data_IF_074412466535
#
_entry.id   IF_074412466535
#
_cell.length_a   1.000
_cell.length_b   1.000
_cell.length_c   1.000
_cell.angle_alpha   90.00
_cell.angle_beta   90.00
_cell.angle_gamma   90.00
#
_symmetry.space_group_name_H-M   'P 1'
#
loop_
_entity.id
_entity.type
_entity.pdbx_description
1 polymer ?
#
# COMPACT_ATOMS: atom_id res chain seq x y z
N UNK A 1 64.04 38.61 21.06
CA UNK A 1 64.80 37.38 21.70
C UNK A 1 63.69 36.38 21.13
N UNK A 2 63.89 35.50 20.42
CA UNK A 2 64.07 33.71 20.57
C UNK A 2 63.30 33.04 21.13
N UNK A 3 62.50 32.08 20.79
CA UNK A 3 62.63 30.88 19.92
C UNK A 3 62.39 30.27 19.06
N UNK A 4 62.36 29.58 18.00
CA UNK A 4 61.59 28.13 17.16
C UNK A 4 61.59 27.37 17.93
N UNK A 5 60.70 26.39 18.32
CA UNK A 5 60.42 24.89 18.05
C UNK A 5 59.29 24.41 16.92
N UNK A 6 59.82 23.73 16.23
CA UNK A 6 58.57 22.72 15.26
C UNK A 6 58.51 21.23 15.96
N UNK A 7 57.79 20.69 15.52
CA UNK A 7 57.47 19.23 15.25
C UNK A 7 56.05 18.84 15.08
N UNK A 8 56.38 18.01 13.90
CA UNK A 8 55.25 16.91 13.62
C UNK A 8 54.27 16.13 14.01
N UNK A 9 53.18 16.30 13.64
CA UNK A 9 52.01 15.57 13.55
C UNK A 9 51.24 15.58 12.38
N UNK A 10 51.47 14.71 11.16
CA UNK A 10 50.56 14.22 10.09
C UNK A 10 50.76 12.75 9.88
N UNK A 11 50.82 12.14 11.09
CA UNK A 11 50.44 10.51 10.97
C UNK A 11 49.44 9.75 11.22
N UNK A 12 48.68 10.58 11.79
CA UNK A 12 47.34 9.71 12.78
C UNK A 12 46.13 9.84 12.38
N UNK A 13 45.59 11.08 11.86
CA UNK A 13 44.78 11.31 11.00
C UNK A 13 44.92 10.87 9.61
N UNK A 14 45.46 9.94 8.87
CA UNK A 14 45.42 9.36 7.49
C UNK A 14 45.13 8.10 8.04
N UNK A 15 45.25 7.56 8.93
CA UNK A 15 45.63 5.67 9.26
C UNK A 15 43.69 5.73 9.50
N UNK A 16 43.25 6.64 10.35
CA UNK A 16 42.04 6.45 10.35
C UNK A 16 40.46 6.65 9.63
N UNK A 17 41.17 7.74 8.98
CA UNK A 17 40.09 7.58 7.67
C UNK A 17 39.97 6.54 6.21
N UNK A 18 41.34 5.34 6.50
CA UNK A 18 41.32 4.29 5.31
C UNK A 18 40.73 2.96 6.09
N UNK A 19 40.80 2.99 7.27
CA UNK A 19 39.73 2.02 7.79
C UNK A 19 38.49 1.97 7.88
N UNK A 20 37.81 3.47 7.98
CA UNK A 20 35.98 3.74 7.56
C UNK A 20 36.15 3.21 6.47
N UNK A 21 37.09 3.16 5.17
CA UNK A 21 36.66 3.13 4.39
C UNK A 21 36.79 1.64 3.50
N UNK A 22 37.62 0.99 4.57
CA UNK A 22 37.43 -0.94 4.31
C UNK A 22 36.36 -1.30 5.64
N UNK A 23 35.48 -0.92 6.30
CA UNK A 23 34.45 -1.11 6.86
C UNK A 23 33.28 -0.66 6.01
N UNK A 24 33.03 0.44 5.04
CA UNK A 24 31.81 0.74 4.43
C UNK A 24 31.97 -0.10 2.93
N UNK A 25 33.12 -0.79 3.01
CA UNK A 25 33.65 -1.01 1.73
C UNK A 25 33.21 -2.98 1.58
N UNK A 26 33.09 -3.74 3.12
CA UNK A 26 32.93 -4.49 3.46
C UNK A 26 31.16 -4.72 3.68
N UNK A 27 30.71 -3.36 4.53
CA UNK A 27 29.27 -4.20 4.46
C UNK A 27 28.40 -3.68 3.01
N UNK A 28 29.22 -3.06 2.27
CA UNK A 28 28.38 -2.69 1.19
C UNK A 28 28.96 -4.66 -0.04
N UNK A 29 30.02 -5.03 0.47
CA UNK A 29 30.14 -6.17 0.01
C UNK A 29 28.94 -7.36 0.40
N UNK A 30 28.87 -7.34 1.67
CA UNK A 30 27.58 -8.32 2.61
C UNK A 30 25.88 -7.82 1.93
N UNK A 31 25.83 -6.88 1.84
CA UNK A 31 24.96 -6.47 1.60
C UNK A 31 24.66 -6.79 -0.33
N UNK A 32 25.38 -6.98 -1.12
CA UNK A 32 25.31 -7.64 -2.35
C UNK A 32 25.12 -9.36 -2.21
N UNK A 33 25.58 -9.51 -1.21
CA UNK A 33 25.61 -11.40 -1.28
C UNK A 33 24.70 -11.60 -0.49
N UNK A 34 23.53 -11.02 0.41
CA UNK A 34 22.46 -10.99 0.77
C UNK A 34 21.45 -11.22 -0.40
N UNK A 35 20.99 -9.53 -0.63
CA UNK A 35 20.70 -9.44 -2.20
C UNK A 35 20.68 -10.45 -2.86
N UNK A 36 21.46 -11.16 -3.63
CA UNK A 36 22.14 -11.58 -4.58
C UNK A 36 21.24 -13.58 -4.04
N UNK A 37 21.96 -13.68 -2.57
CA UNK A 37 21.10 -14.92 -2.37
C UNK A 37 19.63 -15.14 -2.02
N UNK A 38 19.24 -13.82 -1.58
CA UNK A 38 17.42 -13.61 -1.63
C UNK A 38 16.65 -13.67 -2.97
N UNK A 39 17.63 -13.31 -3.88
CA UNK A 39 16.99 -13.35 -5.67
C UNK A 39 16.78 -15.14 -5.79
N UNK A 40 18.53 -15.63 -5.56
CA UNK A 40 18.18 -17.32 -5.90
C UNK A 40 17.41 -18.34 -4.85
N UNK A 41 16.75 -17.72 -3.97
CA UNK A 41 15.85 -18.31 -2.94
C UNK A 41 14.54 -18.20 -3.73
N UNK A 42 14.00 -16.92 -4.39
CA UNK A 42 13.01 -16.50 -5.17
C UNK A 42 12.59 -16.84 -6.15
N UNK A 43 14.10 -16.75 -7.41
CA UNK A 43 13.44 -17.23 -8.30
C UNK A 43 13.37 -19.15 -8.45
N UNK A 44 13.42 -19.82 -7.49
CA UNK A 44 13.40 -21.44 -6.94
C UNK A 44 12.20 -21.93 -7.01
N UNK A 45 11.09 -20.91 -6.68
CA UNK A 45 9.20 -21.77 -6.45
C UNK A 45 8.88 -20.89 -7.61
N UNK A 46 8.67 -21.53 -8.51
CA UNK A 46 6.80 -21.67 -9.46
C UNK A 46 7.14 -23.02 -10.64
N UNK A 47 6.45 -23.43 -10.22
CA UNK A 47 5.86 -24.52 -11.47
C UNK A 47 6.27 -26.27 -10.68
N UNK A 48 4.71 -26.66 -10.51
CA UNK A 48 4.90 -27.87 -11.24
C UNK A 48 3.02 -28.56 -10.89
N UNK A 49 2.59 -28.61 -11.59
CA UNK A 49 1.40 -30.22 -11.31
C UNK A 49 1.36 -30.17 -12.91
N UNK A 50 0.63 -31.45 -13.46
CA UNK A 50 0.70 -33.03 -13.12
C UNK A 50 1.11 -33.66 -14.59
N UNK A 51 1.81 -34.43 -15.08
CA UNK A 51 2.13 -35.65 -15.60
C UNK A 51 3.20 -36.56 -15.65
N UNK A 52 3.08 -37.75 -15.66
CA UNK A 52 3.38 -38.99 -15.89
C UNK A 52 5.36 -39.09 -16.57
N UNK A 53 6.39 -39.44 -15.71
CA UNK A 53 7.44 -40.20 -16.26
C UNK A 53 8.69 -39.92 -16.02
N UNK A 54 9.13 -40.78 -15.15
CA UNK A 54 10.92 -41.41 -15.41
C UNK A 54 11.81 -40.34 -14.27
N UNK A 55 12.32 -40.81 -13.28
CA UNK A 55 13.15 -40.76 -12.69
C UNK A 55 14.62 -40.16 -13.23
N UNK A 56 15.18 -39.44 -12.76
CA UNK A 56 16.87 -39.56 -13.41
C UNK A 56 17.16 -39.00 -11.70
N UNK A 57 18.74 -39.20 -12.00
CA UNK A 57 19.67 -39.75 -10.26
C UNK A 57 20.73 -38.52 -9.92
N UNK A 58 20.20 -37.45 -9.04
CA UNK A 58 21.17 -36.74 -8.77
C UNK A 58 20.55 -36.12 -7.84
N UNK A 59 20.78 -36.39 -5.99
CA UNK A 59 20.84 -36.33 -5.07
C UNK A 59 21.96 -36.89 -4.47
N UNK A 60 23.26 -36.51 -4.85
CA UNK A 60 24.45 -37.25 -3.86
C UNK A 60 25.62 -35.90 -4.40
N UNK A 61 25.40 -34.26 -3.91
CA UNK A 61 26.47 -33.63 -4.18
C UNK A 61 26.23 -32.13 -2.99
N UNK A 62 25.93 -32.67 -2.01
CA UNK A 62 25.72 -31.59 -0.91
C UNK A 62 26.02 -32.12 0.55
N UNK A 63 26.63 -33.22 0.35
CA UNK A 63 27.22 -34.12 1.76
C UNK A 63 28.26 -33.90 1.83
N UNK A 64 29.25 -33.39 0.70
CA UNK A 64 30.87 -33.32 1.29
C UNK A 64 31.88 -32.39 1.28
N UNK A 65 31.16 -31.00 0.90
CA UNK A 65 32.03 -29.77 1.20
C UNK A 65 31.94 -29.11 2.65
N UNK A 66 31.52 -29.94 3.56
CA UNK A 66 30.91 -29.30 4.61
C UNK A 66 32.08 -30.56 6.50
N UNK A 67 32.88 -31.02 5.86
CA UNK A 67 33.67 -32.30 6.61
C UNK A 67 34.97 -31.81 6.06
N UNK A 68 35.86 -31.38 5.49
CA UNK A 68 37.19 -31.25 5.66
C UNK A 68 37.79 -30.09 5.56
N UNK A 69 37.44 -28.94 6.73
CA UNK A 69 38.14 -28.66 7.16
C UNK A 69 38.56 -28.53 8.79
N UNK A 70 38.87 -29.91 9.31
CA UNK A 70 38.46 -29.87 11.15
C UNK A 70 39.25 -31.21 10.68
N UNK A 71 40.72 -31.35 10.91
CA UNK A 71 42.30 -32.08 11.32
C UNK A 71 43.35 -32.14 10.15
N UNK A 72 43.92 -31.02 11.17
CA UNK A 72 45.89 -31.32 11.32
C UNK A 72 45.93 -29.77 12.01
N UNK A 73 45.83 -30.05 13.31
CA UNK A 73 47.01 -29.14 13.79
C UNK A 73 47.83 -30.31 15.08
N UNK A 74 48.93 -29.83 14.52
CA UNK A 74 49.80 -30.46 15.96
C UNK A 74 50.99 -29.34 15.93
N UNK A 75 51.15 -28.68 16.79
CA UNK A 75 52.30 -27.96 17.47
C UNK A 75 53.24 -27.44 16.87
N UNK A 76 53.49 -26.60 16.92
CA UNK A 76 54.83 -25.55 17.24
C UNK A 76 54.45 -24.37 17.43
N UNK A 77 54.74 -23.57 18.35
CA UNK A 77 55.33 -22.92 19.08
C UNK A 77 55.71 -22.65 20.57
N UNK A 78 56.84 -23.28 20.86
CA UNK A 78 57.44 -22.60 21.58
C UNK A 78 57.67 -20.91 21.91
N UNK A 79 57.80 -20.26 23.20
CA UNK A 79 58.06 -19.36 23.49
C UNK A 79 57.58 -18.05 22.90
N UNK A 80 56.76 -17.33 23.94
CA UNK A 80 57.01 -16.36 24.09
C UNK A 80 56.27 -15.39 25.08
N UNK A 81 56.27 -14.78 26.19
CA UNK A 81 55.94 -14.83 27.48
C UNK A 81 54.77 -13.18 27.45
N UNK A 82 53.87 -13.31 26.56
CA UNK A 82 52.50 -12.62 26.93
C UNK A 82 51.49 -13.65 27.25
N UNK A 83 51.19 -13.83 28.57
CA UNK A 83 50.34 -14.65 29.05
C UNK A 83 49.63 -14.48 30.27
N UNK A 84 49.68 -13.22 30.71
CA UNK A 84 48.51 -12.96 32.26
C UNK A 84 48.01 -11.51 31.36
N UNK A 85 46.91 -11.43 30.74
CA UNK A 85 46.23 -11.12 31.16
C UNK A 85 44.80 -10.64 30.38
N UNK A 86 44.53 -12.03 30.22
CA UNK A 86 42.97 -11.86 29.11
C UNK A 86 42.45 -13.42 29.85
N UNK A 87 41.76 -13.28 31.00
CA UNK A 87 41.45 -13.99 32.24
C UNK A 87 40.06 -13.60 32.48
N UNK A 88 39.72 -12.74 32.42
CA UNK A 88 38.12 -12.28 33.16
C UNK A 88 37.82 -11.02 31.80
N UNK A 89 36.44 -11.40 31.28
CA UNK A 89 35.41 -11.46 30.35
C UNK A 89 34.74 -12.00 29.77
N UNK A 90 34.08 -13.37 30.03
CA UNK A 90 33.41 -13.87 29.21
C UNK A 90 32.17 -14.56 30.21
N UNK A 91 31.80 -12.99 30.12
CA UNK A 91 29.95 -12.96 30.92
C UNK A 91 29.49 -12.08 30.33
N UNK A 92 28.61 -11.95 29.12
CA UNK A 92 27.85 -11.11 28.17
C UNK A 92 27.62 -11.06 26.73
N UNK A 93 26.40 -10.76 27.15
CA UNK A 93 25.58 -10.97 25.48
C UNK A 93 25.17 -12.20 24.68
N UNK A 94 24.27 -12.91 24.91
CA UNK A 94 23.17 -13.58 24.28
C UNK A 94 21.70 -13.08 24.69
N UNK A 95 21.62 -11.56 24.23
CA UNK A 95 20.43 -11.46 23.85
C UNK A 95 20.14 -12.42 22.28
N UNK A 96 19.41 -13.32 22.66
CA UNK A 96 18.74 -13.83 21.23
C UNK A 96 17.36 -12.73 20.54
N UNK A 97 17.14 -12.03 19.55
CA UNK A 97 16.64 -11.41 19.13
C UNK A 97 15.38 -12.41 18.59
N UNK A 98 14.75 -12.84 19.52
CA UNK A 98 13.71 -13.74 19.04
C UNK A 98 12.67 -12.80 17.97
N UNK A 99 12.80 -12.17 16.96
CA UNK A 99 11.84 -11.76 16.15
C UNK A 99 10.77 -12.76 15.66
N UNK A 100 9.73 -12.67 16.63
CA UNK A 100 8.58 -13.64 16.48
C UNK A 100 7.86 -13.35 14.87
N UNK A 101 8.32 -14.12 14.19
CA UNK A 101 7.45 -13.58 12.58
C UNK A 101 5.87 -13.82 12.73
N UNK A 102 4.90 -13.07 13.44
CA UNK A 102 3.73 -13.56 13.34
C UNK A 102 3.20 -14.14 12.18
N UNK A 103 2.33 -15.34 11.43
CA UNK A 103 2.43 -15.74 10.50
C UNK A 103 1.48 -15.31 9.77
N UNK A 104 1.66 -14.67 8.68
CA UNK A 104 1.49 -14.42 7.36
C UNK A 104 -0.61 -14.98 7.44
N UNK A 105 -1.36 -14.56 7.98
CA UNK A 105 -2.35 -14.96 7.54
C UNK A 105 -3.01 -14.58 5.84
N UNK A 106 -3.24 -15.54 5.48
CA UNK A 106 -3.90 -15.17 3.97
C UNK A 106 -4.63 -14.79 4.42
N UNK A 107 -4.89 -13.18 3.38
CA UNK A 107 -6.30 -12.67 3.32
C UNK A 107 -7.19 -12.92 2.74
N UNK A 108 -8.41 -12.62 3.53
CA UNK A 108 -9.28 -13.62 2.55
C UNK A 108 -10.31 -12.76 2.26
N UNK A 109 -10.97 -13.52 1.09
CA UNK A 109 -12.45 -12.93 0.52
C UNK A 109 -13.78 -13.24 1.38
N UNK A 110 -14.30 -12.50 2.08
CA UNK A 110 -15.34 -12.45 3.25
C UNK A 110 -16.60 -11.93 2.64
N UNK A 111 -17.59 -12.28 3.33
CA UNK A 111 -19.03 -11.65 3.10
C UNK A 111 -19.03 -9.79 2.66
N UNK A 112 -19.55 -10.06 1.72
CA UNK A 112 -19.54 -7.94 2.03
C UNK A 112 -20.22 -7.28 2.91
N UNK A 113 -20.71 -7.69 3.58
CA UNK A 113 -21.84 -7.28 5.13
C UNK A 113 -21.15 -7.59 6.14
N UNK A 114 -19.52 -8.68 5.87
CA UNK A 114 -18.89 -8.91 7.18
C UNK A 114 -17.31 -8.09 7.20
N UNK A 115 -17.33 -7.24 6.01
CA UNK A 115 -16.37 -6.38 6.27
C UNK A 115 -16.61 -5.05 6.98
N UNK A 116 -15.78 -5.08 7.88
CA UNK A 116 -15.92 -3.96 9.03
C UNK A 116 -15.02 -3.21 8.71
N UNK A 117 -15.77 -1.84 8.34
CA UNK A 117 -15.00 -0.43 8.39
C UNK A 117 -14.54 0.18 8.82
N UNK A 118 -13.60 1.11 8.49
CA UNK A 118 -13.21 2.04 9.07
C UNK A 118 -13.67 3.33 9.85
N UNK A 119 -13.49 4.16 11.09
CA UNK A 119 -13.69 5.18 11.65
C UNK A 119 -13.02 6.07 10.78
N UNK A 120 -13.72 7.24 10.77
CA UNK A 120 -13.11 8.37 10.14
C UNK A 120 -11.80 8.94 10.30
N UNK A 121 -11.17 8.65 9.44
CA UNK A 121 -9.76 8.93 9.79
C UNK A 121 -8.67 9.58 8.57
N UNK A 122 -8.37 10.82 9.05
CA UNK A 122 -7.39 11.34 7.86
C UNK A 122 -6.55 11.83 8.51
N UNK A 123 -4.92 12.03 7.95
CA UNK A 123 -4.05 12.66 8.13
C UNK A 123 -3.98 13.80 9.06
N UNK A 124 -2.94 14.68 10.38
CA UNK A 124 -3.21 15.53 10.94
C UNK A 124 -2.31 16.97 10.13
N UNK A 125 -2.50 16.91 8.44
CA UNK A 125 -1.80 17.81 8.05
C UNK A 125 -3.27 18.41 6.92
N UNK A 126 -2.30 19.39 5.99
CA UNK A 126 -3.40 19.68 5.40
C UNK A 126 -4.01 19.04 4.49
N UNK A 127 -3.62 17.93 3.87
CA UNK A 127 -4.29 17.16 3.21
C UNK A 127 -5.59 17.03 4.06
N UNK A 128 -5.32 16.00 5.41
CA UNK A 128 -6.55 15.72 5.83
C UNK A 128 -7.51 16.91 6.52
N UNK A 129 -7.22 18.03 6.95
CA UNK A 129 -8.03 18.88 6.65
C UNK A 129 -8.65 19.24 5.36
N UNK A 130 -8.65 19.74 4.37
CA UNK A 130 -9.01 19.30 2.88
C UNK A 130 -9.90 18.48 3.23
N UNK A 131 -9.37 17.08 2.94
CA UNK A 131 -10.47 16.06 2.39
C UNK A 131 -11.22 16.09 3.58
N UNK A 132 -11.61 16.32 4.89
CA UNK A 132 -12.38 16.85 5.52
C UNK A 132 -14.05 18.08 5.59
N UNK A 133 -12.80 19.05 4.72
CA UNK A 133 -14.16 19.98 4.39
C UNK A 133 -14.40 20.29 3.51
N UNK A 134 -13.59 18.93 2.18
CA UNK A 134 -14.52 18.73 1.02
C UNK A 134 -15.52 17.67 0.77
N UNK A 135 -15.35 16.88 2.01
CA UNK A 135 -16.05 15.31 2.17
C UNK A 135 -17.56 15.55 1.29
N UNK A 136 -17.99 14.78 0.20
CA UNK A 136 -18.72 15.02 -0.12
C UNK A 136 -20.43 14.22 0.27
N UNK A 137 -21.44 14.99 -0.27
CA UNK A 137 -22.66 14.45 0.14
C UNK A 137 -23.12 12.92 -0.77
N UNK A 138 -23.34 11.83 -0.69
CA UNK A 138 -23.83 11.04 -1.96
C UNK A 138 -25.04 10.68 -1.59
N UNK A 139 -25.42 11.14 -3.04
CA UNK A 139 -27.13 10.26 -3.01
C UNK A 139 -27.13 9.45 -4.37
N UNK A 140 -27.99 7.94 -3.47
CA UNK A 140 -27.96 7.15 -4.24
C UNK A 140 -29.32 7.10 -4.74
N UNK A 141 -29.42 7.49 -6.11
CA UNK A 141 -30.83 7.13 -6.15
C UNK A 141 -31.56 5.65 -6.99
N UNK A 142 -30.62 5.02 -7.66
CA UNK A 142 -31.34 3.13 -7.27
C UNK A 142 -29.56 2.72 -7.17
N UNK A 143 -29.69 1.34 -6.96
CA UNK A 143 -28.66 0.08 -7.13
C UNK A 143 -28.06 0.23 -5.26
N UNK A 144 -27.27 0.01 -5.10
CA UNK A 144 -26.55 -0.61 -3.90
C UNK A 144 -25.96 1.13 -3.37
N UNK A 145 -26.50 0.89 -1.82
CA UNK A 145 -25.83 1.98 -1.18
C UNK A 145 -24.34 1.33 -0.99
N UNK A 146 -23.48 2.32 -0.80
CA UNK A 146 -21.55 2.27 0.11
C UNK A 146 -21.33 1.05 0.75
N UNK A 147 -20.53 0.70 0.65
CA UNK A 147 -20.33 -0.83 1.59
C UNK A 147 -18.87 -0.55 1.69
N UNK A 148 -17.95 -0.55 3.28
CA UNK A 148 -16.40 -1.26 2.94
C UNK A 148 -15.88 -2.25 2.12
N UNK A 149 -14.86 -1.72 1.62
CA UNK A 149 -14.60 -2.87 0.07
C UNK A 149 -13.48 -3.57 1.58
N UNK A 150 -12.81 -3.19 2.34
CA UNK A 150 -11.66 -4.18 3.27
C UNK A 150 -11.86 -3.65 4.45
N UNK A 151 -11.23 -4.44 5.27
CA UNK A 151 -11.34 -4.26 7.01
C UNK A 151 -9.16 -4.26 7.20
N UNK A 152 -9.64 -3.77 8.28
CA UNK A 152 -8.02 -3.51 8.77
C UNK A 152 -7.35 -4.50 8.79
N UNK A 153 -7.29 -5.52 8.74
CA UNK A 153 -6.59 -7.03 8.44
C UNK A 153 -5.83 -7.09 6.76
N UNK A 154 -7.02 -6.16 6.23
CA UNK A 154 -6.87 -6.44 4.77
C UNK A 154 -7.65 -7.95 3.93
N UNK A 155 -8.63 -8.21 4.54
CA UNK A 155 -10.10 -8.84 4.12
C UNK A 155 -10.71 -8.59 3.39
N UNK A 156 -10.99 -8.54 2.17
CA UNK A 156 -11.94 -7.93 1.29
C UNK A 156 -13.54 -8.42 1.06
N UNK A 157 -13.65 -7.41 0.61
CA UNK A 157 -15.59 -8.12 0.36
C UNK A 157 -15.66 -8.92 -1.09
N UNK A 158 -16.24 -9.96 -0.88
CA UNK A 158 -16.71 -11.06 -1.87
C UNK A 158 -17.33 -10.37 -2.41
N UNK A 159 -18.15 -9.05 -2.67
CA UNK A 159 -19.66 -8.37 -3.36
C UNK A 159 -20.87 -9.29 -3.72
N UNK A 160 -21.12 -9.08 -4.49
CA UNK A 160 -22.80 -9.71 -4.61
C UNK A 160 -23.26 -10.01 -5.91
N UNK A 161 -23.82 -10.91 -6.10
CA UNK A 161 -24.09 -11.65 -7.72
C UNK A 161 -24.87 -10.67 -8.53
N UNK A 162 -25.42 -10.32 -9.78
CA UNK A 162 -26.06 -9.30 -9.93
C UNK A 162 -27.65 -9.93 -10.33
N UNK A 163 -27.82 -11.23 -9.47
CA UNK A 163 -28.92 -11.56 -9.76
C UNK A 163 -29.95 -10.85 -8.52
N UNK A 164 -31.23 -11.23 -8.52
CA UNK A 164 -32.11 -10.50 -7.81
C UNK A 164 -32.40 -8.29 -8.41
N UNK A 165 -33.23 -7.75 -7.56
CA UNK A 165 -33.37 -6.61 -7.48
C UNK A 165 -32.10 -6.12 -7.68
N UNK A 166 -31.90 -4.82 -7.80
CA UNK A 166 -30.95 -3.94 -8.46
C UNK A 166 -29.78 -3.41 -6.82
N UNK A 167 -30.87 -3.34 -5.93
CA UNK A 167 -30.42 -3.10 -4.88
C UNK A 167 -30.72 -4.18 -4.17
N UNK A 168 -30.91 -5.32 -4.07
CA UNK A 168 -31.13 -6.70 -3.17
C UNK A 168 -29.47 -7.00 -2.68
N UNK A 169 -29.76 -7.08 -1.29
CA UNK A 169 -28.32 -7.58 -0.16
C UNK A 169 -27.85 -6.68 0.13
N UNK A 170 -27.95 -5.50 -0.73
CA UNK A 170 -27.31 -4.64 -0.64
C UNK A 170 -28.06 -2.33 -0.74
N UNK A 171 -29.02 -2.70 -0.19
CA UNK A 171 -29.62 -1.53 0.42
C UNK A 171 -29.68 -1.04 1.91
N UNK A 172 -28.71 -1.40 2.14
CA UNK A 172 -28.45 -0.56 3.28
C UNK A 172 -27.03 -1.21 4.16
N UNK A 173 -26.11 -0.16 4.65
CA UNK A 173 -25.02 -0.20 5.36
C UNK A 173 -24.60 1.02 6.03
N UNK A 174 -23.91 1.08 6.60
CA UNK A 174 -22.87 2.37 7.40
C UNK A 174 -22.01 3.17 5.97
N UNK A 175 -21.82 2.39 5.14
CA UNK A 175 -20.99 2.53 4.09
C UNK A 175 -19.36 2.75 4.53
N UNK A 176 -18.69 2.99 3.30
CA UNK A 176 -17.33 4.10 3.49
C UNK A 176 -17.39 4.83 2.52
N UNK A 177 -16.59 5.92 2.71
CA UNK A 177 -15.90 6.71 1.66
C UNK A 177 -14.01 6.60 1.68
N UNK A 178 -13.55 6.27 0.79
CA UNK A 178 -11.87 6.29 0.60
C UNK A 178 -11.54 7.21 -0.06
N UNK A 179 -10.32 8.50 0.37
CA UNK A 179 -9.95 9.20 -0.13
C UNK A 179 -8.77 9.48 -0.28
N UNK A 180 -7.86 10.05 -1.46
CA UNK A 180 -6.56 10.34 -1.76
C UNK A 180 -6.50 11.73 -2.88
N UNK A 181 -5.73 12.68 -2.30
CA UNK A 181 -5.21 13.60 -2.58
C UNK A 181 -3.86 13.40 -3.20
N UNK A 182 -3.91 14.16 -3.93
CA UNK A 182 -2.38 14.72 -4.82
C UNK A 182 -2.14 16.15 -5.82
N UNK A 183 -1.23 16.36 -6.45
CA UNK A 183 -0.78 17.49 -6.90
C UNK A 183 -0.72 16.69 -8.63
N UNK A 184 -1.80 17.46 -9.63
CA UNK A 184 -1.69 17.49 -10.39
C UNK A 184 -1.69 18.90 -11.55
N UNK A 185 -1.12 18.77 -12.51
CA UNK A 185 -0.82 19.87 -13.19
C UNK A 185 -0.69 21.54 -12.63
N UNK A 186 -0.02 21.18 -11.30
CA UNK A 186 -0.21 22.55 -10.71
C UNK A 186 -1.76 22.99 -9.39
N UNK A 187 -2.43 22.59 -9.92
CA UNK A 187 -3.71 21.87 -8.78
C UNK A 187 -3.80 20.94 -7.81
N UNK A 188 -4.63 21.16 -6.90
CA UNK A 188 -4.45 19.78 -5.89
C UNK A 188 -6.36 19.17 -6.26
N UNK A 189 -5.80 17.93 -6.27
CA UNK A 189 -6.94 17.23 -6.79
C UNK A 189 -7.29 16.19 -5.27
N UNK A 190 -8.35 16.35 -5.19
CA UNK A 190 -9.11 15.25 -4.05
C UNK A 190 -10.05 13.96 -4.58
N UNK A 191 -9.63 12.94 -4.56
CA UNK A 191 -10.31 11.65 -5.08
C UNK A 191 -10.78 11.37 -3.77
N UNK A 192 -12.64 11.48 -3.87
CA UNK A 192 -13.42 10.48 -2.92
C UNK A 192 -14.13 9.05 -4.02
N UNK A 193 -13.96 8.05 -3.49
CA UNK A 193 -14.07 6.89 -3.70
C UNK A 193 -15.32 6.42 -2.69
N UNK A 194 -16.10 5.10 -3.77
CA UNK A 194 -16.88 4.32 -3.23
C UNK A 194 -17.19 2.85 -3.33
N UNK A 195 -17.30 2.12 -2.35
CA UNK A 195 -17.37 0.79 -3.40
C UNK A 195 -19.12 0.46 -2.99
N UNK A 196 -19.44 -0.31 -3.82
CA UNK A 196 -20.81 -1.04 -3.59
C UNK A 196 -20.55 -2.48 -4.28
N UNK A 197 -21.34 -3.13 -3.47
CA UNK A 197 -20.99 -4.84 -3.47
C UNK A 197 -21.33 -5.65 -4.92
N UNK A 198 -22.63 -5.01 -5.86
CA UNK A 198 -22.63 -5.01 -7.22
C UNK A 198 -22.84 -3.75 -8.30
N UNK A 199 -22.71 -3.80 -8.84
CA UNK A 199 -23.32 -2.80 -10.18
C UNK A 199 -24.61 -3.88 -10.79
N UNK A 200 -25.48 -3.14 -10.84
CA UNK A 200 -27.04 -3.94 -11.44
C UNK A 200 -27.80 -3.16 -11.80
N UNK A 201 -28.01 -2.81 -13.27
CA UNK A 201 -29.08 -1.71 -13.23
C UNK A 201 -30.64 -2.78 -13.66
N UNK A 202 -30.24 -3.74 -13.88
CA UNK A 202 -31.24 -5.03 -13.94
C UNK A 202 -31.05 -6.40 -14.05
N UNK A 203 -32.19 -7.17 -12.88
CA UNK A 203 -31.67 -8.81 -12.63
C UNK A 203 -30.98 -9.13 -14.04
N UNK A 204 -29.45 -9.86 -13.10
CA UNK A 204 -28.70 -10.73 -13.65
C UNK A 204 -28.20 -9.91 -15.28
N UNK A 205 -28.03 -8.49 -15.22
CA UNK A 205 -27.36 -7.76 -15.67
C UNK A 205 -26.42 -7.23 -15.12
N UNK A 206 -25.10 -6.62 -15.67
CA UNK A 206 -24.17 -5.54 -14.48
C UNK A 206 -23.43 -6.99 -14.48
N UNK A 207 -22.10 -6.14 -13.32
CA UNK A 207 -21.52 -7.02 -12.62
C UNK A 207 -21.06 -6.91 -11.15
N UNK A 208 -20.34 -7.99 -10.83
CA UNK A 208 -20.17 -8.10 -9.09
C UNK A 208 -18.84 -7.05 -9.04
N UNK A 209 -19.27 -6.58 -7.74
CA UNK A 209 -18.50 -5.26 -7.48
C UNK A 209 -18.55 -4.17 -7.92
N UNK A 210 -18.54 -2.93 -7.65
CA UNK A 210 -18.42 -1.95 -8.21
C UNK A 210 -17.39 -0.60 -7.20
N UNK A 211 -16.85 0.43 -8.24
CA UNK A 211 -16.26 1.27 -7.57
C UNK A 211 -16.15 2.56 -8.53
N UNK A 212 -16.20 3.72 -7.64
CA UNK A 212 -16.65 4.88 -8.46
C UNK A 212 -16.36 6.34 -7.51
N UNK A 213 -15.91 7.35 -7.83
CA UNK A 213 -15.44 7.84 -7.57
C UNK A 213 -16.18 9.80 -7.90
N UNK A 214 -15.63 10.57 -7.05
CA UNK A 214 -15.93 11.84 -7.54
C UNK A 214 -14.33 12.69 -6.95
N UNK A 215 -13.70 13.94 -8.12
CA UNK A 215 -12.43 14.70 -7.84
C UNK A 215 -12.92 16.02 -7.53
N UNK A 216 -12.45 16.26 -6.45
CA UNK A 216 -12.65 17.82 -6.34
C UNK A 216 -11.49 18.54 -6.43
N UNK A 217 -11.41 19.28 -7.54
CA UNK A 217 -9.75 20.25 -7.61
C UNK A 217 -10.15 21.61 -7.09
N UNK A 218 -8.61 21.80 -6.09
CA UNK A 218 -8.66 22.97 -5.41
C UNK A 218 -7.08 23.82 -6.77
N UNK A 219 -7.39 25.31 -6.37
CA UNK A 219 -6.23 25.70 -6.79
C UNK A 219 -4.82 25.37 -6.17
N UNK A 220 -4.81 24.77 -5.14
CA UNK A 220 -3.57 24.19 -4.60
C UNK A 220 -3.63 23.35 -3.37
N UNK A 221 -2.60 22.70 -2.65
CA UNK A 221 -2.76 22.22 -1.53
C UNK A 221 -2.79 23.46 -0.06
N UNK A 222 -3.74 23.98 0.19
CA UNK A 222 -3.66 24.89 0.54
C UNK A 222 -5.11 24.80 1.44
N UNK A 223 -5.30 25.11 2.95
CA UNK A 223 -6.42 25.15 3.40
C UNK A 223 -7.41 27.30 3.10
N UNK A 224 -6.64 27.39 2.27
CA UNK A 224 -7.51 29.43 1.68
C UNK A 224 -7.66 28.58 -0.27
N UNK A 225 -7.25 27.49 -0.24
CA UNK A 225 -7.26 27.24 -1.61
C UNK A 225 -9.05 27.08 -2.18
N UNK A 226 -9.36 27.55 -3.17
CA UNK A 226 -10.65 27.90 -3.86
C UNK A 226 -10.77 26.52 -4.69
N UNK A 227 -12.00 26.21 -4.72
CA UNK A 227 -12.29 25.33 -5.71
C UNK A 227 -12.33 25.77 -7.08
N UNK A 228 -11.93 24.95 -7.97
CA UNK A 228 -11.56 25.36 -9.36
C UNK A 228 -12.50 24.12 -10.18
N UNK A 229 -13.09 23.07 -10.05
CA UNK A 229 -13.94 22.32 -10.57
C UNK A 229 -14.18 20.98 -9.84
N UNK A 230 -14.75 20.22 -10.63
CA UNK A 230 -14.89 19.55 -10.22
C UNK A 230 -15.13 17.85 -11.45
N UNK A 231 -14.92 16.56 -10.86
CA UNK A 231 -15.21 15.61 -11.92
C UNK A 231 -15.76 14.34 -11.64
N UNK A 232 -16.52 13.49 -11.70
CA UNK A 232 -17.19 12.40 -11.51
C UNK A 232 -17.29 11.46 -12.55
N UNK A 233 -17.11 10.65 -11.99
CA UNK A 233 -16.90 9.11 -13.22
C UNK A 233 -17.85 8.46 -13.67
N UNK A 234 -17.57 8.29 -14.88
CA UNK A 234 -18.87 7.43 -15.33
C UNK A 234 -18.00 6.72 -16.67
N UNK A 235 -18.02 5.29 -16.39
CA UNK A 235 -18.03 4.23 -16.95
C UNK A 235 -16.41 4.53 -18.02
N UNK A 236 -15.37 4.43 -16.53
CA UNK A 236 -13.89 4.78 -17.18
C UNK A 236 -13.61 6.18 -17.00
N UNK A 237 -14.49 6.92 -17.92
CA UNK A 237 -14.37 8.15 -18.09
C UNK A 237 -14.53 9.24 -17.02
N UNK A 238 -15.18 10.98 -17.40
CA UNK A 238 -15.70 11.66 -16.37
C UNK A 238 -16.24 12.69 -16.92
N UNK A 239 -17.63 12.85 -16.23
CA UNK A 239 -17.74 14.24 -16.28
C UNK A 239 -17.52 15.09 -15.93
N UNK A 240 -17.03 16.24 -16.59
CA UNK A 240 -16.20 17.24 -15.75
C UNK A 240 -16.74 18.77 -15.71
N UNK A 241 -16.96 19.63 -14.56
CA UNK A 241 -17.39 20.84 -14.90
C UNK A 241 -16.59 21.79 -13.84
N UNK A 242 -16.47 22.74 -14.28
CA UNK A 242 -15.93 24.08 -13.61
C UNK A 242 -16.32 24.51 -12.37
N UNK A 243 -17.76 24.16 -12.28
CA UNK A 243 -18.65 24.11 -10.95
C UNK A 243 -18.95 23.05 -10.65
N UNK A 244 -19.90 23.28 -9.04
CA UNK A 244 -20.66 22.01 -9.07
C UNK A 244 -21.43 22.60 -7.77
N UNK A 245 -22.91 21.27 -7.22
CA UNK A 245 -23.41 21.97 -6.53
C UNK A 245 -23.10 21.83 -5.05
N UNK A 246 -23.09 22.61 -4.21
CA UNK A 246 -22.47 22.26 -2.70
C UNK A 246 -23.56 22.50 -1.65
N UNK A 247 -23.55 21.88 -0.24
CA UNK A 247 -24.14 21.96 0.72
C UNK A 247 -22.64 22.68 1.97
N UNK A 248 -22.88 23.87 2.31
CA UNK A 248 -21.40 24.41 2.64
C UNK A 248 -20.51 24.24 1.67
N UNK A 249 -19.52 23.82 2.40
CA UNK A 249 -18.11 23.35 1.72
C UNK A 249 -18.55 21.69 1.04
N UNK A 250 -19.49 20.97 1.14
CA UNK A 250 -19.71 19.67 0.83
C UNK A 250 -19.87 19.89 -0.42
N UNK A 251 -19.65 18.81 -1.70
CA UNK A 251 -20.10 18.82 -2.82
C UNK A 251 -21.30 17.82 -2.94
N UNK A 252 -22.54 17.85 -3.22
CA UNK A 252 -23.20 17.00 -4.04
C UNK A 252 -23.29 16.46 -5.17
N UNK A 253 -22.76 15.12 -4.68
CA UNK A 253 -22.57 14.20 -6.18
C UNK A 253 -23.62 12.73 -6.02
N UNK A 254 -24.29 12.13 -7.45
CA UNK A 254 -25.67 11.35 -7.06
C UNK A 254 -24.34 9.70 -7.87
N UNK A 255 -25.10 8.90 -7.25
CA UNK A 255 -25.18 7.79 -8.12
C UNK A 255 -26.45 7.28 -8.80
N UNK A 256 -26.26 6.41 -9.69
CA UNK A 256 -27.53 5.91 -10.65
C UNK A 256 -27.22 5.35 -11.93
N UNK A 257 -28.01 4.37 -12.44
CA UNK A 257 -27.87 3.78 -13.60
C UNK A 257 -29.31 4.26 -14.42
N UNK A 258 -29.07 4.76 -15.56
CA UNK A 258 -30.36 4.82 -16.24
C UNK A 258 -30.56 3.98 -17.31
N UNK A 259 -31.24 3.14 -17.73
CA UNK A 259 -31.64 2.09 -18.16
C UNK A 259 -30.98 2.73 -20.12
N UNK A 260 -30.42 1.76 -20.47
CA UNK A 260 -29.51 0.33 -20.30
C UNK A 260 -28.00 0.30 -19.66
N UNK A 261 -27.50 1.72 -19.39
CA UNK A 261 -26.18 1.95 -18.98
C UNK A 261 -26.19 1.19 -17.55
N UNK A 262 -25.12 0.53 -17.28
CA UNK A 262 -24.82 0.64 -15.75
C UNK A 262 -24.71 1.65 -14.79
N UNK A 263 -24.12 1.62 -13.43
CA UNK A 263 -24.42 2.75 -12.72
C UNK A 263 -22.94 3.42 -12.94
N UNK A 264 -23.08 5.06 -12.96
CA UNK A 264 -22.09 6.12 -12.87
C UNK A 264 -22.64 6.85 -11.75
N UNK A 265 -21.32 7.68 -11.44
CA UNK A 265 -21.17 8.96 -10.85
C UNK A 265 -22.23 10.01 -11.70
N UNK A 266 -23.24 11.37 -10.96
CA UNK A 266 -23.62 12.28 -10.99
C UNK A 266 -23.09 13.49 -10.80
N UNK A 267 -23.34 14.66 -11.34
CA UNK A 267 -23.68 16.10 -10.20
C UNK A 267 -25.18 15.89 -9.86
N UNK A 268 -25.19 16.45 -9.09
CA UNK A 268 -26.78 16.60 -8.41
C UNK A 268 -27.48 18.03 -7.33
N UNK A 269 -28.39 17.55 -7.44
CA UNK A 269 -29.17 18.95 -6.38
C UNK A 269 -29.70 18.13 -5.23
N UNK A 270 -29.75 17.13 -5.50
CA UNK A 270 -30.30 16.22 -3.85
C UNK A 270 -28.91 15.80 -3.04
N UNK A 271 -29.18 16.81 -1.68
CA UNK A 271 -28.74 16.21 -0.87
C UNK A 271 -28.54 14.75 -0.35
N UNK A 272 -28.03 13.93 -0.29
CA UNK A 272 -27.57 12.66 0.31
C UNK A 272 -27.00 12.43 1.69
N UNK A 273 -26.26 11.84 1.69
CA UNK A 273 -25.71 10.83 2.75
C UNK A 273 -24.40 10.99 3.00
N UNK A 274 -23.62 10.79 4.18
CA UNK A 274 -22.26 10.83 4.28
C UNK A 274 -21.61 9.70 5.06
N UNK A 275 -20.72 9.09 4.76
CA UNK A 275 -20.26 7.95 5.14
C UNK A 275 -19.01 8.24 5.82
N UNK A 276 -18.50 6.98 7.19
CA UNK A 276 -17.76 7.42 7.42
C UNK A 276 -15.77 7.63 6.41
N UNK A 277 -15.53 8.21 6.70
CA UNK A 277 -14.09 8.80 5.45
C UNK A 277 -13.12 8.53 6.10
N UNK A 278 -12.18 7.65 4.94
CA UNK A 278 -10.82 7.05 5.71
C UNK A 278 -9.88 7.22 4.61
N UNK A 279 -9.13 7.93 5.04
CA UNK A 279 -7.44 8.46 3.73
C UNK A 279 -6.93 7.07 3.15
N UNK A 280 -6.28 7.12 2.29
CA UNK A 280 -5.30 6.02 2.06
C UNK A 280 -4.04 6.34 2.46
N UNK A 281 -3.55 6.92 2.78
CA UNK A 281 -2.41 7.25 4.00
C UNK A 281 -2.91 6.65 5.34
N UNK A 282 -4.03 6.54 5.84
CA UNK A 282 -4.57 6.30 7.35
C UNK A 282 -5.01 5.06 7.10
N UNK A 283 -5.18 4.60 5.93
CA UNK A 283 -5.48 2.90 5.98
C UNK A 283 -3.96 1.99 6.91
N UNK A 284 -4.28 0.48 7.14
CA UNK A 284 -3.26 0.09 7.46
C UNK A 284 -2.03 -0.66 6.32
N UNK A 285 -1.07 -1.23 6.57
CA UNK A 285 -0.37 -1.47 5.43
C UNK A 285 -0.97 -2.85 4.84
N UNK A 286 -2.06 -3.83 5.58
CA UNK A 286 -2.50 -4.76 5.38
C UNK A 286 -4.06 -4.30 4.31
N UNK A 287 -4.16 -3.00 4.77
CA UNK A 287 -5.65 -3.14 3.58
C UNK A 287 -5.18 -2.28 2.34
N UNK A 288 -3.73 -1.30 2.59
CA UNK A 288 -3.30 -0.69 1.07
C UNK A 288 -3.06 -2.20 0.29
N UNK A 289 -2.40 -2.77 0.60
CA UNK A 289 -1.96 -4.12 -0.02
C UNK A 289 -2.67 -4.81 -0.52
N UNK A 290 -4.06 -5.22 0.41
CA UNK A 290 -5.26 -6.09 -0.11
C UNK A 290 -5.69 -4.70 -1.24
N UNK A 291 -6.35 -3.70 -1.40
CA UNK A 291 -6.74 -2.65 -2.31
C UNK A 291 -6.25 -3.42 -3.64
N UNK A 292 -4.67 -2.62 -3.62
CA UNK A 292 -3.63 -3.03 -4.37
C UNK A 292 -3.80 -3.76 -5.58
N UNK A 293 -3.68 -5.47 -4.70
CA UNK A 293 -3.30 -7.00 -5.51
C UNK A 293 -5.07 -7.25 -5.76
N UNK A 294 -6.27 -6.85 -4.69
CA UNK A 294 -7.06 -7.74 -5.19
C UNK A 294 -8.06 -7.07 -6.50
N UNK A 295 -8.29 -8.67 -7.30
CA UNK A 295 -8.90 -8.72 -8.33
C UNK A 295 -10.15 -8.39 -8.27
N UNK A 296 -10.79 -7.28 -8.58
CA UNK A 296 -12.60 -6.87 -8.34
C UNK A 296 -13.04 -6.99 -9.96
N UNK A 297 -12.92 -8.10 -10.38
CA UNK A 297 -13.71 -8.41 -11.87
C UNK A 297 -13.37 -6.90 -12.40
N UNK A 298 -14.84 -6.49 -12.72
CA UNK A 298 -15.35 -5.49 -14.32
C UNK A 298 -14.72 -4.31 -13.29
N UNK A 299 -14.77 -4.23 -12.28
CA UNK A 299 -14.37 -2.72 -11.16
C UNK A 299 -13.11 -2.21 -11.22
N UNK A 300 -12.65 -1.36 -10.90
CA UNK A 300 -10.85 -1.25 -10.45
C UNK A 300 -10.91 0.15 -9.46
N UNK A 301 -9.86 -0.37 -8.13
CA UNK A 301 -10.13 0.53 -7.11
C UNK A 301 -9.04 1.92 -7.88
N UNK A 302 -9.75 3.18 -7.74
CA UNK A 302 -9.68 4.07 -8.53
C UNK A 302 -8.26 5.31 -8.15
N UNK A 303 -8.39 4.52 -6.76
CA UNK A 303 -6.94 5.45 -5.76
C UNK A 303 -5.61 4.89 -5.23
N UNK A 304 -5.82 3.63 -6.14
CA UNK A 304 -4.63 3.18 -5.91
C UNK A 304 -3.36 3.59 -6.68
N UNK A 305 -2.11 2.80 -6.39
CA UNK A 305 -0.97 3.27 -6.87
C UNK A 305 -1.16 2.95 -8.38
N UNK A 306 -0.57 4.22 -9.11
CA UNK A 306 -0.75 3.70 -10.84
C UNK A 306 -1.92 4.29 -11.44
N UNK A 307 -3.13 3.84 -10.70
CA UNK A 307 -4.14 4.21 -11.09
C UNK A 307 -5.21 5.72 -10.91
N UNK A 308 -4.23 6.33 -9.86
CA UNK A 308 -4.95 7.45 -9.04
C UNK A 308 -4.07 8.19 -9.87
N UNK A 309 -2.70 8.40 -10.33
CA UNK A 309 -2.25 9.33 -11.16
C UNK A 309 -3.14 9.60 -12.65
N UNK A 310 -3.39 7.97 -13.10
CA UNK A 310 -4.39 7.62 -14.64
C UNK A 310 -5.60 8.90 -14.58
N UNK A 311 -6.46 8.55 -13.36
CA UNK A 311 -7.45 8.84 -12.70
C UNK A 311 -7.34 10.27 -12.81
N UNK A 312 -6.47 10.76 -12.38
CA UNK A 312 -6.25 12.88 -12.10
C UNK A 312 -6.00 12.85 -13.51
N UNK A 313 -5.28 12.64 -14.58
CA UNK A 313 -5.03 12.86 -15.66
C UNK A 313 -6.25 12.95 -16.34
N UNK A 314 -7.37 12.23 -16.15
CA UNK A 314 -8.66 12.08 -16.87
C UNK A 314 -9.75 12.74 -16.32
N UNK A 315 -9.69 13.51 -14.83
CA UNK A 315 -10.60 13.65 -14.34
C UNK A 315 -10.19 15.55 -14.13
N UNK A 316 -8.56 15.65 -14.60
CA UNK A 316 -8.69 17.24 -15.07
C UNK A 316 -9.49 18.37 -15.36
N UNK A 317 -9.86 19.53 -14.98
CA UNK A 317 -10.36 20.73 -15.42
C UNK A 317 -9.46 21.66 -15.44
#
# INVERSE_FOLDING_TARGET
>A
MKLLTSHVMSGQSFQLAEEDSQLTYLLNVLESYSSALLNQLTNNTIAHSPHNQSKPPHCKLLSKTMRQSYRHIPDILSTSNKMVLITQLLSGLALASGILASPIERRAVINHDAVVGFPQTVPSNTAGSLYLKYKPYLKVFNGCVPFPAVDSNGNTGGGLATSGSSNGGCSSSPGQVYVRGGTYNGRYGIMYSWYMPKDSPSPGLGHRHDWENAVIWLSGESTSATVVGMAVSQHGGYDKRTSGTFSGNSPLVGYTAIWPTNHQMIFTNDQGGQQPLIAWESLTAAARTALTNTDFGSANVPFKDGSFESNLDKAAV
#
